data_IF_730073479890
#
_entry.id   IF_730073479890
#
_cell.length_a   1.000
_cell.length_b   1.000
_cell.length_c   1.000
_cell.angle_alpha   90.00
_cell.angle_beta   90.00
_cell.angle_gamma   90.00
#
_symmetry.space_group_name_H-M   'P 1'
#
loop_
_entity.id
_entity.type
_entity.pdbx_description
1 polymer ?
#
# COMPACT_ATOMS: atom_id res chain seq x y z
N UNK A 1 -28.20 7.78 -24.11
CA UNK A 1 -27.13 9.25 -23.39
C UNK A 1 -25.95 7.96 -22.60
N UNK A 2 -26.62 6.87 -21.75
CA UNK A 2 -25.66 5.53 -21.61
C UNK A 2 -25.72 4.13 -22.86
N UNK A 3 -24.79 4.39 -24.00
CA UNK A 3 -24.68 3.02 -24.79
C UNK A 3 -24.54 2.32 -24.08
N UNK A 4 -22.86 1.98 -23.26
CA UNK A 4 -22.49 1.38 -22.90
C UNK A 4 -22.11 1.58 -21.40
N UNK A 5 -22.85 1.80 -20.69
CA UNK A 5 -22.24 2.09 -19.31
C UNK A 5 -22.21 0.05 -18.69
N UNK A 6 -21.58 -0.34 -17.11
CA UNK A 6 -21.50 -1.41 -16.39
C UNK A 6 -21.83 -0.94 -15.10
N UNK A 7 -22.68 -1.65 -14.22
CA UNK A 7 -22.41 -0.91 -13.07
C UNK A 7 -22.23 -2.90 -12.20
N UNK A 8 -21.34 -2.37 -11.20
CA UNK A 8 -20.81 -3.79 -10.43
C UNK A 8 -21.02 -3.63 -9.66
N UNK A 9 -21.62 -4.66 -8.58
CA UNK A 9 -22.11 -4.32 -6.77
C UNK A 9 -21.47 -5.65 -6.19
N UNK A 10 -21.12 -5.66 -5.48
CA UNK A 10 -20.36 -6.99 -4.53
C UNK A 10 -20.34 -6.44 -2.76
N UNK A 11 -20.56 -7.40 -2.20
CA UNK A 11 -19.92 -7.16 -0.60
C UNK A 11 -18.89 -8.79 -0.10
N UNK A 12 -18.36 -8.39 0.84
CA UNK A 12 -17.19 -9.38 1.44
C UNK A 12 -17.69 -9.41 2.93
N UNK A 13 -17.55 -10.67 3.25
CA UNK A 13 -17.58 -10.49 4.76
C UNK A 13 -15.92 -11.45 5.30
N UNK A 14 -15.26 -10.86 6.06
CA UNK A 14 -14.22 -11.21 6.71
C UNK A 14 -13.69 -11.64 7.94
N UNK A 15 -13.89 -12.43 8.93
CA UNK A 15 -13.41 -12.77 10.21
C UNK A 15 -12.12 -13.73 10.51
N UNK A 16 -11.36 -12.52 10.93
CA UNK A 16 -9.98 -13.66 11.52
C UNK A 16 -9.64 -13.28 13.22
N UNK A 17 -9.48 -14.81 13.58
CA UNK A 17 -9.08 -14.80 14.84
C UNK A 17 -7.38 -15.42 14.76
N UNK A 18 -6.88 -14.58 15.85
CA UNK A 18 -5.82 -15.25 15.70
C UNK A 18 -5.23 -15.02 17.37
N UNK A 19 -4.27 -16.12 17.52
CA UNK A 19 -4.28 -16.16 19.17
C UNK A 19 -2.37 -16.70 19.35
N UNK A 20 -1.60 -15.97 20.19
CA UNK A 20 -0.30 -16.28 20.44
C UNK A 20 -0.11 -17.01 21.60
N UNK A 21 0.64 -18.62 21.82
CA UNK A 21 0.85 -18.58 23.26
C UNK A 21 2.25 -18.46 23.35
N UNK A 22 3.02 -18.79 25.01
CA UNK A 22 3.80 -19.02 24.79
C UNK A 22 3.93 -19.54 26.70
N UNK A 23 4.30 -20.39 26.64
CA UNK A 23 4.79 -21.35 28.12
C UNK A 23 3.61 -21.81 28.65
N UNK A 24 2.28 -21.45 27.94
CA UNK A 24 0.76 -22.02 28.82
C UNK A 24 -0.19 -20.50 29.12
N UNK A 25 0.95 -19.53 28.81
CA UNK A 25 0.73 -17.53 28.77
C UNK A 25 -0.02 -17.17 27.10
N UNK A 26 -1.30 -17.36 26.94
CA UNK A 26 -1.69 -16.60 25.88
C UNK A 26 -1.05 -14.76 25.96
N UNK A 27 -0.24 -14.82 25.28
CA UNK A 27 0.54 -13.42 24.69
C UNK A 27 0.04 -12.50 23.94
N UNK A 28 -1.01 -12.60 22.99
CA UNK A 28 -1.91 -12.24 22.15
C UNK A 28 -3.42 -12.80 21.77
N UNK A 29 -4.29 -12.81 21.64
CA UNK A 29 -5.60 -12.36 21.42
C UNK A 29 -5.84 -11.21 20.54
N UNK A 30 -6.44 -11.80 19.27
CA UNK A 30 -6.72 -11.13 18.40
C UNK A 30 -7.88 -11.01 17.37
N UNK A 31 -9.04 -10.23 17.05
CA UNK A 31 -10.17 -10.79 16.71
C UNK A 31 -10.25 -9.30 15.59
N UNK A 32 -10.79 -9.93 14.44
CA UNK A 32 -10.99 -8.88 13.13
C UNK A 32 -12.17 -9.23 12.67
N UNK A 33 -13.44 -8.64 12.47
CA UNK A 33 -14.48 -8.88 11.55
C UNK A 33 -14.61 -7.36 10.58
N UNK A 34 -14.68 -7.70 9.56
CA UNK A 34 -15.01 -6.54 8.53
C UNK A 34 -15.75 -6.93 7.05
N UNK A 35 -17.19 -6.09 7.24
CA UNK A 35 -18.11 -6.31 6.52
C UNK A 35 -17.60 -5.50 5.88
N UNK A 36 -17.63 -5.23 4.11
CA UNK A 36 -17.73 -4.81 3.03
C UNK A 36 -18.28 -4.87 2.13
N UNK A 37 -19.09 -3.78 1.41
CA UNK A 37 -20.18 -3.79 0.25
C UNK A 37 -19.39 -2.44 -0.77
N UNK A 38 -19.62 -2.58 -2.23
CA UNK A 38 -18.74 -2.09 -3.51
C UNK A 38 -19.98 -1.64 -4.27
N UNK A 39 -19.96 -0.59 -5.04
CA UNK A 39 -20.83 -0.11 -5.75
C UNK A 39 -19.45 0.45 -6.90
N UNK A 40 -19.85 -0.09 -8.05
CA UNK A 40 -19.00 0.72 -9.42
C UNK A 40 -19.40 0.83 -10.56
N UNK A 41 -19.59 2.36 -10.97
CA UNK A 41 -20.05 2.77 -12.48
C UNK A 41 -18.85 2.72 -13.28
N UNK A 42 -18.65 2.14 -14.63
CA UNK A 42 -17.50 2.59 -15.97
C UNK A 42 -18.85 2.75 -17.10
N UNK A 43 -18.41 3.48 -17.80
CA UNK A 43 -19.23 4.29 -18.76
C UNK A 43 -18.19 5.25 -19.76
N UNK A 44 -18.44 5.05 -20.76
CA UNK A 44 -17.77 5.83 -21.89
C UNK A 44 -18.39 6.74 -22.40
N UNK A 45 -17.88 8.19 -22.54
CA UNK A 45 -19.08 9.39 -22.99
C UNK A 45 -18.15 10.10 -24.27
N UNK A 46 -18.17 9.97 -25.03
CA UNK A 46 -17.48 10.71 -26.64
C UNK A 46 -16.52 9.66 -26.33
N UNK A 47 -15.39 10.70 -26.13
CA UNK A 47 -13.80 10.59 -25.62
C UNK A 47 -13.25 10.13 -24.47
N UNK A 48 -14.42 10.46 -23.20
CA UNK A 48 -14.21 10.43 -21.54
C UNK A 48 -14.79 8.97 -21.73
N UNK A 49 -13.96 8.43 -20.88
CA UNK A 49 -13.92 7.23 -20.07
C UNK A 49 -14.11 7.17 -18.90
N UNK A 50 -15.08 6.92 -17.81
CA UNK A 50 -15.09 7.35 -16.73
C UNK A 50 -15.51 5.75 -15.70
N UNK A 51 -14.68 5.82 -14.70
CA UNK A 51 -14.81 4.64 -13.60
C UNK A 51 -14.95 5.86 -12.08
N UNK A 52 -16.37 5.61 -11.72
CA UNK A 52 -17.01 5.89 -10.28
C UNK A 52 -17.22 4.76 -9.35
N UNK A 53 -16.99 4.91 -8.13
CA UNK A 53 -17.12 3.82 -7.00
C UNK A 53 -16.72 4.38 -6.10
N UNK A 54 -17.55 3.38 -5.18
CA UNK A 54 -17.13 3.55 -3.74
C UNK A 54 -17.30 2.35 -3.05
N UNK A 55 -16.65 1.75 -2.15
CA UNK A 55 -16.50 0.49 -0.92
C UNK A 55 -16.71 1.14 0.22
N UNK A 56 -17.85 0.97 0.93
CA UNK A 56 -17.91 0.83 2.52
C UNK A 56 -17.36 -0.48 2.70
N UNK A 57 -16.91 0.34 4.61
CA UNK A 57 -16.32 -1.25 4.99
C UNK A 57 -16.76 -0.60 7.07
N UNK A 58 -17.30 -1.50 7.55
CA UNK A 58 -17.52 -2.01 8.72
C UNK A 58 -16.37 -2.68 9.50
N UNK A 59 -15.35 -2.11 10.34
CA UNK A 59 -14.38 -2.43 10.46
C UNK A 59 -15.01 -3.13 12.69
N UNK A 60 -14.61 -4.12 13.08
CA UNK A 60 -14.44 -4.40 14.30
C UNK A 60 -13.60 -5.36 14.81
N UNK A 61 -13.01 -4.24 15.26
CA UNK A 61 -11.61 -4.86 15.80
C UNK A 61 -11.09 -4.71 17.41
N UNK A 62 -10.46 -5.53 17.94
CA UNK A 62 -10.46 -6.48 19.15
C UNK A 62 -9.74 -6.86 20.06
N UNK A 63 -8.88 -7.02 21.06
CA UNK A 63 -8.34 -8.38 21.18
C UNK A 63 -7.67 -7.75 23.10
N UNK A 64 -6.66 -8.56 23.33
CA UNK A 64 -6.36 -8.75 24.24
C UNK A 64 -4.58 -8.92 24.65
N UNK A 65 -3.50 -8.42 25.07
CA UNK A 65 -2.43 -9.02 25.24
C UNK A 65 -1.72 -8.95 26.55
N UNK A 66 -1.04 -10.00 26.98
CA UNK A 66 -0.24 -10.40 28.17
C UNK A 66 0.63 -9.16 28.51
N UNK A 67 0.34 -8.39 29.98
CA UNK A 67 1.37 -7.35 30.16
C UNK A 67 2.18 -8.14 31.17
N UNK A 68 3.72 -9.19 30.79
CA UNK A 68 4.24 -9.92 31.52
C UNK A 68 4.91 -8.61 33.08
N UNK A 69 5.13 -7.42 32.79
CA UNK A 69 5.33 -6.47 34.23
C UNK A 69 4.45 -6.56 35.52
N UNK A 70 3.11 -6.20 35.19
CA UNK A 70 1.62 -6.54 35.55
C UNK A 70 1.40 -7.72 36.07
N UNK A 71 1.50 -8.51 34.97
CA UNK A 71 0.96 -9.74 35.12
C UNK A 71 -0.65 -9.97 34.89
N UNK A 72 -1.06 -8.71 34.27
CA UNK A 72 -2.48 -8.70 33.97
C UNK A 72 -2.47 -9.08 32.11
N UNK A 73 -3.93 -9.07 31.82
CA UNK A 73 -4.17 -8.45 30.42
C UNK A 73 -4.58 -7.32 29.97
N UNK A 74 -4.02 -6.36 29.47
CA UNK A 74 -4.11 -5.19 28.54
C UNK A 74 -5.00 -5.38 27.21
N UNK A 75 -6.50 -4.65 27.38
CA UNK A 75 -6.91 -4.70 26.00
C UNK A 75 -6.12 -3.81 24.96
N UNK A 76 -6.22 -4.72 23.63
CA UNK A 76 -5.44 -3.58 22.63
C UNK A 76 -6.47 -2.63 22.09
N UNK A 77 -6.07 -2.01 21.41
CA UNK A 77 -7.19 0.00 20.85
C UNK A 77 -8.57 -0.92 20.11
N UNK A 78 -9.38 -0.48 20.60
CA UNK A 78 -11.03 -1.04 20.05
C UNK A 78 -10.47 -0.49 18.77
N UNK A 79 -11.16 -0.84 17.68
CA UNK A 79 -11.26 0.01 16.71
C UNK A 79 -12.41 -0.41 15.73
N UNK A 80 -13.51 0.11 16.21
CA UNK A 80 -14.92 -0.02 15.79
C UNK A 80 -15.03 1.03 14.52
N UNK A 81 -14.95 1.44 13.36
CA UNK A 81 -15.35 2.45 12.82
C UNK A 81 -16.00 1.97 10.94
N UNK A 82 -16.80 2.59 10.63
CA UNK A 82 -17.57 2.33 9.55
C UNK A 82 -16.60 3.16 8.56
N UNK A 83 -16.28 3.44 7.70
CA UNK A 83 -15.50 4.12 6.55
C UNK A 83 -15.79 3.64 5.45
N UNK A 84 -15.52 4.74 3.95
CA UNK A 84 -15.94 4.89 2.59
C UNK A 84 -14.45 4.98 2.07
N UNK A 85 -14.02 4.36 1.00
CA UNK A 85 -13.17 4.45 0.26
C UNK A 85 -13.93 4.99 -1.48
N UNK A 86 -14.05 5.99 -1.71
CA UNK A 86 -14.27 6.78 -3.25
C UNK A 86 -12.89 5.90 -3.91
N UNK A 87 -13.49 5.36 -5.31
CA UNK A 87 -12.25 5.78 -6.27
C UNK A 87 -13.16 6.29 -7.29
N UNK A 88 -12.41 7.27 -8.39
CA UNK A 88 -12.77 7.58 -9.49
C UNK A 88 -10.99 7.62 -10.43
N UNK A 89 -11.85 7.53 -11.82
CA UNK A 89 -11.06 7.99 -12.92
C UNK A 89 -11.52 8.06 -13.87
N UNK A 90 -10.98 8.78 -14.58
CA UNK A 90 -11.23 9.76 -15.84
C UNK A 90 -10.18 9.61 -16.88
N UNK A 91 -10.27 9.09 -17.98
CA UNK A 91 -9.60 9.21 -18.63
C UNK A 91 -10.36 9.92 -20.36
N UNK A 92 -9.28 10.91 -20.94
CA UNK A 92 -9.48 11.46 -22.25
C UNK A 92 -8.66 10.97 -22.97
N UNK A 93 -9.43 10.54 -24.24
CA UNK A 93 -8.81 10.00 -25.49
C UNK A 93 -8.56 10.93 -26.80
N UNK A 94 -7.62 11.48 -26.63
CA UNK A 94 -7.15 12.47 -27.89
C UNK A 94 -7.45 11.98 -28.98
N UNK A 95 -6.44 10.84 -29.36
CA UNK A 95 -6.80 10.27 -30.51
C UNK A 95 -6.16 9.14 -30.44
N UNK A 96 -6.32 8.16 -31.43
CA UNK A 96 -5.68 6.58 -31.61
C UNK A 96 -4.07 6.74 -30.48
N UNK A 97 -4.54 5.88 -29.61
CA UNK A 97 -3.05 5.38 -28.57
C UNK A 97 -2.31 6.48 -28.23
N UNK A 98 -3.08 7.81 -27.79
CA UNK A 98 -2.63 9.09 -26.55
C UNK A 98 -3.66 9.17 -25.96
N UNK A 99 -3.57 9.09 -24.43
CA UNK A 99 -4.64 9.30 -22.97
C UNK A 99 -3.69 9.89 -22.53
N UNK A 100 -5.06 10.65 -21.79
CA UNK A 100 -4.59 11.47 -20.24
C UNK A 100 -5.74 10.79 -19.21
N UNK A 101 -5.34 10.39 -18.72
CA UNK A 101 -5.51 9.97 -17.06
C UNK A 101 -5.83 10.31 -15.55
N UNK A 102 -6.84 10.71 -15.33
CA UNK A 102 -6.76 11.26 -13.53
C UNK A 102 -7.32 10.33 -12.86
N UNK A 103 -6.44 9.53 -12.15
CA UNK A 103 -7.19 8.79 -10.99
C UNK A 103 -6.80 9.33 -9.59
N UNK A 104 -8.27 8.94 -8.48
CA UNK A 104 -8.46 8.45 -7.11
C UNK A 104 -8.70 7.58 -6.61
N UNK A 105 -8.17 7.41 -5.66
CA UNK A 105 -8.19 5.97 -4.36
C UNK A 105 -7.93 6.35 -3.02
N UNK A 106 -9.12 6.34 -2.23
CA UNK A 106 -8.88 5.98 -1.25
C UNK A 106 -8.17 4.36 -0.56
N UNK A 107 -7.63 4.34 0.15
CA UNK A 107 -7.55 3.24 1.23
C UNK A 107 -6.62 3.01 2.47
N UNK A 108 -7.28 1.70 3.00
CA UNK A 108 -6.45 1.75 4.74
C UNK A 108 -5.66 0.53 4.35
N UNK A 109 -4.79 0.73 4.95
CA UNK A 109 -3.53 -0.04 5.79
C UNK A 109 -3.74 -0.55 7.20
N UNK A 110 -4.42 -1.56 7.52
CA UNK A 110 -4.40 -2.09 8.58
C UNK A 110 -3.25 -2.55 9.53
N UNK A 111 -2.42 -2.18 10.67
CA UNK A 111 -1.47 -2.59 11.21
C UNK A 111 -1.12 -4.07 11.31
N UNK A 112 0.13 -4.51 10.60
CA UNK A 112 0.06 -5.99 11.15
C UNK A 112 0.05 -6.57 12.68
N UNK A 113 -0.10 -8.09 13.06
CA UNK A 113 -0.58 -8.28 14.46
C UNK A 113 0.90 -8.44 14.85
N UNK A 114 1.84 -8.16 13.97
CA UNK A 114 3.70 -8.38 14.84
C UNK A 114 3.80 -7.07 15.21
N UNK A 115 3.21 -6.31 14.76
CA UNK A 115 3.51 -4.71 14.98
C UNK A 115 3.02 -4.49 16.22
N UNK A 116 1.26 -5.02 16.47
CA UNK A 116 0.59 -4.88 17.78
C UNK A 116 0.89 -5.65 18.88
N UNK A 117 1.43 -6.45 18.32
CA UNK A 117 1.92 -7.26 19.99
C UNK A 117 3.52 -6.84 20.50
N UNK A 118 3.09 -6.51 21.54
CA UNK A 118 4.03 -5.78 22.68
C UNK A 118 4.79 -6.31 22.94
N UNK A 119 4.91 -7.96 23.27
CA UNK A 119 5.25 -9.05 23.47
C UNK A 119 6.24 -9.98 22.83
N UNK A 120 6.23 -9.24 21.42
CA UNK A 120 7.06 -10.12 19.91
C UNK A 120 7.87 -8.58 19.85
N UNK A 121 9.22 -9.02 20.85
CA UNK A 121 10.48 -8.79 21.42
C UNK A 121 11.24 -9.43 20.32
N UNK A 122 12.04 -8.71 19.18
CA UNK A 122 12.98 -8.92 18.40
C UNK A 122 14.45 -8.48 19.24
N UNK A 123 15.74 -9.25 19.57
CA UNK A 123 16.61 -9.05 20.52
C UNK A 123 17.97 -8.81 19.15
N UNK A 124 18.53 -8.11 19.14
CA UNK A 124 19.53 -7.87 18.40
C UNK A 124 20.73 -7.62 19.22
N UNK A 125 21.69 -8.68 19.08
CA UNK A 125 23.40 -8.71 20.12
C UNK A 125 22.91 -8.11 21.45
N UNK A 126 22.06 -8.40 21.90
CA UNK A 126 21.94 -7.76 23.53
C UNK A 126 21.64 -6.63 23.66
N UNK A 127 21.59 -5.54 23.04
CA UNK A 127 21.61 -3.98 23.30
C UNK A 127 20.14 -3.46 22.39
N UNK A 128 19.56 -3.99 20.98
CA UNK A 128 18.88 -3.24 20.97
C UNK A 128 17.40 -4.37 21.20
N UNK A 129 16.13 -3.79 21.30
CA UNK A 129 15.41 -4.17 21.41
C UNK A 129 14.18 -3.92 20.66
N UNK A 130 13.25 -4.86 20.08
CA UNK A 130 12.15 -4.16 18.88
C UNK A 130 10.73 -4.90 19.97
N UNK A 131 9.58 -3.41 19.97
CA UNK A 131 8.73 -4.38 20.68
C UNK A 131 7.47 -3.49 19.82
N UNK A 132 6.39 -4.36 20.20
CA UNK A 132 5.13 -4.13 19.23
C UNK A 132 4.21 -2.90 19.72
N UNK A 133 3.44 -2.47 19.49
CA UNK A 133 2.55 -0.99 20.15
C UNK A 133 1.34 -1.29 19.64
N UNK A 134 0.52 -1.92 21.12
CA UNK A 134 -1.08 -2.52 20.69
C UNK A 134 -2.18 -0.86 20.40
N UNK A 135 -1.46 0.10 20.57
CA UNK A 135 -2.01 1.38 20.47
C UNK A 135 -1.80 1.68 19.32
N UNK A 136 -1.51 1.30 18.09
CA UNK A 136 -1.19 1.75 16.55
C UNK A 136 -2.30 1.63 16.06
N UNK A 137 -2.83 2.41 15.13
CA UNK A 137 -3.92 3.09 14.30
C UNK A 137 -3.76 2.82 13.10
N UNK A 138 -4.86 2.55 12.43
CA UNK A 138 -4.34 2.11 11.00
C UNK A 138 -4.03 3.34 9.79
N UNK A 139 -3.64 3.08 9.22
CA UNK A 139 -2.64 4.32 8.13
C UNK A 139 -3.87 4.46 6.88
N UNK A 140 -4.41 5.71 6.46
CA UNK A 140 -5.01 5.79 5.19
C UNK A 140 -4.55 6.72 4.71
N UNK A 141 -4.40 6.39 3.14
CA UNK A 141 -4.01 6.29 1.52
C UNK A 141 -4.94 7.37 1.16
N UNK A 142 -4.88 8.33 0.63
CA UNK A 142 -5.69 9.30 -0.67
C UNK A 142 -4.49 9.37 -1.94
N UNK A 143 -4.34 8.64 -2.67
CA UNK A 143 -3.82 8.42 -3.68
C UNK A 143 -4.93 9.55 -4.76
N UNK A 144 -3.65 10.22 -5.59
CA UNK A 144 -4.12 11.07 -6.72
C UNK A 144 -2.68 10.79 -7.62
N UNK A 145 -3.46 10.53 -8.98
CA UNK A 145 -2.57 9.92 -9.93
C UNK A 145 -2.80 10.47 -11.55
N UNK A 146 -1.95 11.19 -12.14
CA UNK A 146 -2.20 11.97 -13.22
C UNK A 146 -1.07 11.22 -13.96
N UNK A 147 -1.64 10.82 -15.23
CA UNK A 147 -0.76 9.81 -16.61
C UNK A 147 -1.38 10.50 -17.68
N UNK A 148 0.15 10.62 -18.39
CA UNK A 148 -0.23 10.73 -20.24
C UNK A 148 0.41 9.47 -20.52
N UNK A 149 -0.13 8.88 -21.59
CA UNK A 149 -0.06 7.47 -22.26
C UNK A 149 0.19 7.89 -23.71
N UNK A 150 1.13 7.36 -24.51
CA UNK A 150 1.29 7.33 -25.71
C UNK A 150 1.63 6.43 -26.73
N UNK A 151 0.94 5.53 -27.53
CA UNK A 151 1.28 3.92 -28.15
C UNK A 151 1.64 2.97 -27.14
N UNK A 152 0.98 3.03 -26.21
CA UNK A 152 1.19 1.94 -25.05
C UNK A 152 2.34 1.32 -24.84
N UNK A 153 3.52 2.72 -25.09
CA UNK A 153 5.10 2.66 -24.87
C UNK A 153 5.23 3.43 -23.94
N UNK A 154 4.86 4.92 -24.23
CA UNK A 154 5.26 5.70 -23.83
C UNK A 154 4.67 6.83 -22.60
N UNK A 155 4.55 6.95 -21.70
CA UNK A 155 4.35 7.62 -20.57
C UNK A 155 4.79 8.14 -19.70
N UNK A 156 4.21 9.23 -19.14
CA UNK A 156 4.33 10.41 -18.16
C UNK A 156 3.63 9.95 -17.21
N UNK A 157 4.10 10.04 -15.85
CA UNK A 157 3.04 9.87 -14.67
C UNK A 157 3.68 10.72 -13.43
N UNK A 158 2.48 11.47 -13.05
CA UNK A 158 2.77 11.52 -11.61
C UNK A 158 2.01 11.42 -10.62
N UNK A 159 2.37 11.35 -9.33
CA UNK A 159 1.53 10.15 -7.82
C UNK A 159 1.64 11.13 -6.72
N UNK A 160 0.28 12.02 -6.35
CA UNK A 160 0.97 12.41 -4.79
C UNK A 160 -0.12 11.25 -4.01
N UNK A 161 0.42 10.86 -2.70
CA UNK A 161 0.05 9.87 -1.96
C UNK A 161 0.13 11.28 -0.71
N UNK A 162 -1.11 11.14 -0.15
CA UNK A 162 -0.96 11.54 0.98
C UNK A 162 -2.07 10.78 2.04
N UNK A 163 -0.85 10.36 3.09
CA UNK A 163 -0.56 9.59 4.50
C UNK A 163 -1.29 10.22 5.54
N UNK A 164 -2.06 9.45 6.21
CA UNK A 164 -2.75 9.83 7.78
C UNK A 164 -2.53 8.33 8.07
N UNK A 165 -1.93 9.35 9.91
CA UNK A 165 -1.48 8.17 10.60
C UNK A 165 -0.67 7.54 9.95
N UNK A 166 0.74 6.97 9.32
CA UNK A 166 1.51 6.04 8.60
C UNK A 166 2.42 5.53 9.72
N UNK A 167 2.57 4.76 10.04
CA UNK A 167 3.58 3.59 11.09
C UNK A 167 4.48 4.02 10.58
N UNK A 168 5.51 4.49 11.51
CA UNK A 168 7.21 4.55 11.53
C UNK A 168 7.36 3.28 12.54
N UNK A 169 9.13 3.41 12.68
CA UNK A 169 9.81 3.26 13.83
C UNK A 169 10.29 4.38 13.94
N UNK A 170 9.83 4.18 15.51
CA UNK A 170 11.14 5.51 15.79
C UNK A 170 11.81 4.34 16.61
N UNK A 171 13.54 4.50 16.81
CA UNK A 171 14.59 4.58 17.47
C UNK A 171 14.70 5.46 18.89
N UNK A 172 15.05 4.87 19.87
CA UNK A 172 15.33 5.69 20.97
C UNK A 172 16.47 4.90 22.35
N UNK A 173 17.59 5.62 21.82
CA UNK A 173 18.89 5.03 22.88
C UNK A 173 18.93 6.14 24.22
N UNK A 174 19.01 4.90 25.31
CA UNK A 174 19.42 5.24 26.30
C UNK A 174 20.80 4.56 27.06
N UNK A 175 21.94 4.97 27.00
CA UNK A 175 22.92 4.45 27.46
C UNK A 175 23.69 3.30 26.37
N UNK A 176 23.57 2.39 26.45
CA UNK A 176 24.18 1.56 25.52
C UNK A 176 22.69 0.46 24.94
N UNK A 177 21.74 0.63 25.18
CA UNK A 177 20.42 0.07 24.74
C UNK A 177 19.95 1.18 23.86
N UNK A 178 19.56 0.74 23.02
CA UNK A 178 18.72 0.93 21.82
C UNK A 178 17.28 0.25 21.96
N UNK A 179 16.07 1.30 22.02
CA UNK A 179 14.79 0.71 21.80
C UNK A 179 14.11 1.11 20.73
N UNK A 180 13.42 0.22 19.92
CA UNK A 180 12.83 0.28 18.32
C UNK A 180 10.96 0.41 18.95
N UNK A 181 10.23 1.50 18.90
CA UNK A 181 9.26 1.10 18.92
C UNK A 181 8.50 1.80 17.79
N UNK A 182 7.10 1.05 17.28
CA UNK A 182 6.43 1.49 16.41
C UNK A 182 5.29 2.61 16.68
N UNK A 183 5.41 3.55 15.75
CA UNK A 183 4.71 4.55 16.04
C UNK A 183 3.78 5.20 15.02
N UNK A 184 2.86 5.73 15.33
CA UNK A 184 2.06 5.96 13.79
C UNK A 184 2.72 8.11 14.27
N UNK A 185 2.68 8.73 12.77
CA UNK A 185 2.81 9.79 12.51
C UNK A 185 1.66 10.49 12.43
N UNK A 186 1.12 11.69 11.89
CA UNK A 186 0.61 12.68 12.21
C UNK A 186 -0.08 12.48 10.60
N UNK A 187 1.00 12.56 9.36
CA UNK A 187 0.48 12.58 8.44
C UNK A 187 1.97 12.69 7.30
N UNK A 188 1.76 12.30 6.01
CA UNK A 188 3.03 12.47 4.88
C UNK A 188 2.43 13.18 3.50
N UNK A 189 3.16 13.52 3.12
CA UNK A 189 2.96 13.63 1.67
C UNK A 189 4.10 13.48 0.74
N UNK A 190 3.82 12.39 -0.37
CA UNK A 190 4.49 11.52 -1.18
C UNK A 190 4.82 11.83 -2.37
N UNK A 191 5.51 12.34 -3.47
CA UNK A 191 5.55 13.10 -4.42
C UNK A 191 6.61 11.83 -5.24
N UNK A 192 5.88 11.06 -6.68
CA UNK A 192 6.35 10.11 -7.41
C UNK A 192 6.23 10.74 -9.27
N UNK A 193 7.42 11.02 -9.39
CA UNK A 193 7.83 11.30 -11.01
C UNK A 193 7.75 9.55 -11.81
N UNK A 194 7.08 9.13 -12.42
CA UNK A 194 7.67 8.34 -13.53
C UNK A 194 7.56 7.97 -14.85
N UNK A 195 8.22 7.81 -15.28
CA UNK A 195 9.04 7.73 -16.86
C UNK A 195 8.94 6.80 -17.39
N UNK A 196 8.06 6.16 -18.62
CA UNK A 196 8.46 5.20 -19.43
C UNK A 196 8.94 5.34 -20.95
N UNK A 197 9.78 5.05 -21.38
CA UNK A 197 9.49 4.13 -23.10
C UNK A 197 10.89 3.70 -23.21
N UNK A 198 10.29 3.26 -24.48
CA UNK A 198 10.93 1.44 -25.25
C UNK A 198 11.81 1.81 -25.21
N UNK A 199 13.47 1.42 -25.29
CA UNK A 199 14.49 0.72 -25.36
C UNK A 199 14.39 0.13 -26.75
N UNK A 200 14.10 0.22 -28.08
CA UNK A 200 14.65 -0.42 -29.62
C UNK A 200 15.79 -1.66 -28.80
N UNK A 201 15.32 -2.87 -28.98
CA UNK A 201 16.50 -4.07 -28.22
C UNK A 201 17.27 -4.17 -29.69
N UNK A 202 17.08 -3.63 -30.90
CA UNK A 202 17.46 -3.55 -32.34
C UNK A 202 18.92 -2.40 -32.18
N UNK A 203 19.16 -1.06 -31.62
CA UNK A 203 20.37 -0.12 -31.41
C UNK A 203 20.94 -1.06 -31.11
N UNK A 204 21.08 -2.28 -29.69
CA UNK A 204 21.69 -3.10 -29.09
C UNK A 204 22.29 -3.83 -29.69
N UNK A 205 21.42 -4.83 -30.57
CA UNK A 205 22.44 -5.68 -31.49
C UNK A 205 23.18 -5.40 -32.34
N UNK A 206 22.75 -4.24 -32.84
CA UNK A 206 23.73 -3.56 -33.86
C UNK A 206 25.30 -2.68 -33.66
N UNK A 207 24.72 -1.97 -32.41
CA UNK A 207 26.08 -1.60 -32.19
C UNK A 207 27.31 -2.97 -31.50
N UNK A 208 26.58 -3.87 -31.02
CA UNK A 208 27.43 -4.71 -30.64
C UNK A 208 28.15 -5.43 -31.89
N UNK A 209 26.98 -5.89 -32.87
CA UNK A 209 27.82 -6.66 -34.08
C UNK A 209 28.42 -5.80 -34.93
N UNK A 210 28.65 -4.25 -34.81
CA UNK A 210 29.30 -3.35 -35.22
C UNK A 210 31.01 -3.36 -34.67
N UNK A 211 30.62 -3.29 -33.52
CA UNK A 211 32.53 -3.77 -32.31
C UNK A 211 33.27 -4.92 -32.39
N UNK A 212 31.97 -6.20 -32.40
CA UNK A 212 32.56 -7.16 -32.91
C UNK A 212 32.97 -7.41 -34.12
N UNK A 213 32.74 -6.47 -35.05
CA UNK A 213 32.91 -6.92 -36.85
C UNK A 213 34.25 -6.28 -36.38
N UNK A 214 34.51 -5.18 -36.00
CA UNK A 214 35.86 -4.02 -36.10
C UNK A 214 36.49 -4.78 -34.89
N UNK A 215 36.52 -5.63 -33.78
CA UNK A 215 37.65 -6.46 -33.37
C UNK A 215 38.12 -8.00 -34.09
N UNK A 216 37.18 -8.71 -34.93
CA UNK A 216 37.53 -9.44 -36.01
C UNK A 216 38.15 -8.96 -37.15
N UNK A 217 38.93 -7.59 -37.02
CA UNK A 217 39.49 -7.21 -38.83
C UNK A 217 40.94 -6.95 -38.52
N UNK A 218 41.53 -7.08 -37.03
CA UNK A 218 42.56 -6.10 -36.54
C UNK A 218 43.62 -8.09 -35.99
N UNK A 219 43.28 -8.74 -37.25
CA UNK A 219 44.55 -9.64 -37.16
C UNK A 219 45.72 -8.97 -37.96
N UNK A 220 46.86 -8.81 -37.14
CA UNK A 220 48.11 -8.64 -38.01
C UNK A 220 49.00 -9.58 -38.34
N UNK A 221 49.65 -9.66 -39.84
CA UNK A 221 50.57 -10.64 -40.12
C UNK A 221 51.78 -10.39 -39.66
#
# INVERSE_FOLDING_TARGET
IFDKGKISVGGLYERLDFTTESRGITNLDYQRQTASSYVELQTTIGKLDFILGTRAEDYDISGTTYNSSTHQYDDLHKFKQYRLFPNASVQYNFMKGVNFAVNYNKKISLPSISLLNPNNNTYGNGNVQTTGNANLQPTIFDNIEAKISAFDYVFLGYNLNLVNNQVIQKMTRSGDEVSMINENISSARIHNFNIGFPIPFMIFTKSIKEIMGSMSTTNPD
#
